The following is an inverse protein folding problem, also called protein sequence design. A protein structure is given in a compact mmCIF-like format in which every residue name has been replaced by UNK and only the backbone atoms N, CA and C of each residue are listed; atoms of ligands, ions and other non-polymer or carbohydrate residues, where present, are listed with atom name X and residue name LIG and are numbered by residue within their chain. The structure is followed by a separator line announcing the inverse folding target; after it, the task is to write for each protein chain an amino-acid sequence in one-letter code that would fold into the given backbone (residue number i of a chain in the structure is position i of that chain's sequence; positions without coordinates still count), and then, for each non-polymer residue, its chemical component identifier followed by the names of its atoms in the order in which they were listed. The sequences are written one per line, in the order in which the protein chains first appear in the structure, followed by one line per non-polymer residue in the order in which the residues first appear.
data_IF_135902565849
#
_entry.id   IF_135902565849
#
_cell.length_a   1.000
_cell.length_b   1.000
_cell.length_c   1.000
_cell.angle_alpha   90.00
_cell.angle_beta   90.00
_cell.angle_gamma   90.00
#
_symmetry.space_group_name_H-M   'P 1'
#
loop_
_entity.id
_entity.type
_entity.pdbx_description
1 polymer ?
#
# COMPACT_ATOMS: atom_id res chain seq x y z
N UNK A 1 6.64 9.99 -10.23
CA UNK A 1 5.39 10.33 -9.36
C UNK A 1 5.55 11.10 -7.71
N UNK A 2 4.68 11.77 -7.68
CA UNK A 2 4.30 11.85 -6.33
C UNK A 2 3.17 11.70 -5.54
N UNK A 3 3.50 11.80 -4.35
CA UNK A 3 2.57 11.41 -3.18
C UNK A 3 0.90 11.65 -3.76
N UNK A 4 1.27 12.83 -3.93
CA UNK A 4 -0.78 13.33 -4.39
C UNK A 4 -0.82 12.56 -5.62
N UNK A 5 0.08 12.40 -6.92
CA UNK A 5 -0.91 11.23 -7.95
C UNK A 5 -0.62 9.60 -7.78
N UNK A 6 -0.37 9.41 -6.69
CA UNK A 6 -0.32 7.83 -5.86
C UNK A 6 -1.61 7.69 -5.55
N UNK A 7 -2.26 8.84 -4.45
CA UNK A 7 -3.33 8.40 -3.73
C UNK A 7 -4.25 8.54 -5.07
N UNK A 8 -4.63 9.87 -5.86
CA UNK A 8 -5.07 9.85 -6.57
C UNK A 8 -5.44 8.31 -7.51
N UNK A 9 -4.52 7.83 -8.10
CA UNK A 9 -4.64 6.99 -8.94
C UNK A 9 -5.49 5.38 -8.31
N UNK A 10 -5.01 5.64 -6.69
CA UNK A 10 -5.64 4.54 -5.83
C UNK A 10 -6.91 5.12 -5.89
N UNK A 11 -7.48 6.17 -5.37
CA UNK A 11 -8.80 6.75 -5.39
C UNK A 11 -9.63 6.63 -6.24
N UNK A 12 -9.19 6.20 -7.95
CA UNK A 12 -9.75 5.91 -8.71
C UNK A 12 -10.02 5.11 -8.99
N UNK A 13 -9.82 3.91 -8.49
CA UNK A 13 -9.19 2.64 -8.82
C UNK A 13 -9.91 1.69 -7.00
N UNK A 14 -10.97 1.73 -7.06
CA UNK A 14 -11.65 1.60 -5.78
C UNK A 14 -12.33 0.34 -5.84
N UNK A 15 -12.38 0.01 -7.40
CA UNK A 15 -12.81 -1.15 -7.43
C UNK A 15 -12.12 -2.31 -8.04
N UNK A 16 -10.92 -2.10 -7.93
CA UNK A 16 -9.90 -3.07 -7.71
C UNK A 16 -9.36 -3.55 -6.86
N UNK A 17 -9.69 -2.24 -5.48
CA UNK A 17 -9.41 -2.53 -4.14
C UNK A 17 -10.27 -3.69 -3.64
N UNK A 18 -11.87 -3.35 -3.97
CA UNK A 18 -12.88 -3.68 -3.45
C UNK A 18 -12.77 -5.37 -3.94
N UNK A 19 -12.37 -5.82 -5.16
CA UNK A 19 -12.05 -6.87 -5.61
C UNK A 19 -11.24 -7.63 -4.68
N UNK A 20 -9.93 -7.21 -4.20
CA UNK A 20 -9.04 -7.81 -3.75
C UNK A 20 -9.24 -7.60 -2.01
N UNK A 21 -10.65 -7.21 -1.64
CA UNK A 21 -10.94 -7.07 -0.09
C UNK A 21 -10.09 -6.69 0.72
N UNK A 22 -9.64 -5.49 0.01
CA UNK A 22 -9.10 -4.37 0.32
C UNK A 22 -9.83 -2.69 1.39
N UNK A 23 -9.90 -2.96 2.78
CA UNK A 23 -10.35 -2.24 3.60
C UNK A 23 -9.73 -0.72 3.39
N UNK A 24 -8.71 -0.48 3.69
CA UNK A 24 -7.65 0.67 3.72
C UNK A 24 -6.46 0.19 3.50
N UNK A 25 -5.70 1.23 2.62
CA UNK A 25 -4.26 1.57 1.90
C UNK A 25 -3.50 2.51 2.82
N UNK A 26 -2.67 2.32 3.16
CA UNK A 26 -1.81 3.79 3.64
C UNK A 26 -0.60 3.89 3.00
N UNK A 27 -0.08 4.66 2.78
CA UNK A 27 1.68 4.91 1.79
C UNK A 27 2.94 5.25 3.14
N UNK A 28 3.56 4.65 3.03
CA UNK A 28 4.71 5.03 4.20
C UNK A 28 5.86 4.74 3.42
N UNK A 29 7.11 5.04 4.71
CA UNK A 29 8.32 5.26 4.08
C UNK A 29 8.97 6.50 3.29
N UNK A 30 10.11 6.29 2.79
CA UNK A 30 10.61 7.55 1.79
C UNK A 30 9.41 7.69 0.84
N UNK A 31 8.57 7.41 0.71
CA UNK A 31 7.62 8.16 -0.55
C UNK A 31 6.68 8.76 0.31
N UNK A 32 6.17 8.54 1.30
CA UNK A 32 4.70 9.39 2.03
C UNK A 32 6.01 10.51 2.62
N UNK A 33 7.31 10.81 3.02
CA UNK A 33 7.58 11.85 3.27
C UNK A 33 8.25 12.59 1.94
N UNK A 34 8.16 12.31 1.20
CA UNK A 34 8.33 12.99 -0.42
C UNK A 34 9.90 13.11 -0.91
N UNK A 35 10.27 11.78 -0.37
CA UNK A 35 11.82 11.59 -0.93
C UNK A 35 12.13 10.86 -1.86
N UNK A 36 11.94 11.42 -3.11
CA UNK A 36 11.14 10.49 -3.95
C UNK A 36 12.83 10.77 -4.82
N UNK A 37 13.17 9.36 -5.11
CA UNK A 37 14.36 9.10 -5.91
C UNK A 37 13.35 8.30 -6.87
N UNK A 38 14.43 8.25 -8.30
CA UNK A 38 13.97 7.57 -9.36
C UNK A 38 14.52 6.01 -9.16
N UNK A 39 13.24 5.32 -8.99
CA UNK A 39 13.31 3.56 -8.68
C UNK A 39 13.36 3.20 -7.68
N UNK A 40 13.01 4.35 -6.44
CA UNK A 40 12.24 3.76 -5.32
C UNK A 40 10.62 3.36 -5.24
N UNK A 41 11.23 2.18 -4.63
CA UNK A 41 9.66 1.22 -4.15
C UNK A 41 8.81 2.05 -3.20
N UNK A 42 7.61 1.80 -3.80
CA UNK A 42 6.57 2.32 -2.82
C UNK A 42 6.34 1.63 -1.78
N UNK A 43 6.30 1.86 -0.94
CA UNK A 43 5.88 0.70 0.72
C UNK A 43 4.12 1.29 0.95
N UNK A 44 3.78 0.06 0.74
CA UNK A 44 1.89 0.16 1.24
C UNK A 44 2.12 -0.80 2.25
N UNK A 45 1.12 -0.20 2.82
CA UNK A 45 0.35 -0.95 4.06
C UNK A 45 -0.92 -1.45 3.87
N UNK A 46 -1.30 -2.68 3.77
CA UNK A 46 -2.79 -2.79 3.61
C UNK A 46 -3.48 -3.03 4.77
N UNK A 47 -5.11 -3.10 5.27
CA UNK A 47 -5.71 -3.76 6.16
C UNK A 47 -6.78 -4.15 4.93
N UNK A 48 -6.79 -5.80 5.27
CA UNK A 48 -8.22 -6.02 4.55
C UNK A 48 -9.37 -6.27 5.44
N UNK A 49 -10.59 -6.32 5.03
CA UNK A 49 -12.33 -6.74 5.56
C UNK A 49 -11.72 -7.57 6.41
N UNK A 50 -12.27 -7.79 7.72
CA UNK A 50 -12.41 -8.65 8.48
C UNK A 50 -13.03 -10.13 8.31
N UNK A 51 -13.93 -10.08 7.13
CA UNK A 51 -14.13 -11.27 6.81
C UNK A 51 -13.14 -11.89 5.70
N UNK A 52 -12.60 -11.08 5.15
CA UNK A 52 -11.75 -12.27 3.86
C UNK A 52 -10.49 -12.57 4.42
N UNK A 53 -10.47 -13.94 3.74
CA UNK A 53 -9.66 -14.92 3.76
C UNK A 53 -8.56 -14.67 2.95
N UNK A 54 -7.57 -14.14 2.97
CA UNK A 54 -6.29 -13.82 2.43
C UNK A 54 -5.19 -15.02 2.37
N UNK A 55 -4.56 -15.23 1.60
CA UNK A 55 -3.95 -16.15 1.50
C UNK A 55 -2.72 -15.70 0.77
N UNK A 56 -1.76 -16.09 0.68
CA UNK A 56 -0.20 -15.55 -0.08
C UNK A 56 -0.37 -15.15 -1.43
N UNK A 57 -1.44 -16.25 -2.35
CA UNK A 57 -1.19 -15.36 -3.66
C UNK A 57 -2.40 -14.47 -3.72
N UNK A 58 -3.26 -14.66 -2.95
CA UNK A 58 -4.18 -13.22 -3.04
C UNK A 58 -3.92 -11.96 -2.60
N UNK A 59 -2.71 -11.94 -1.84
CA UNK A 59 -1.63 -11.11 -1.09
C UNK A 59 -0.85 -10.88 -2.61
N UNK A 60 -0.12 -11.36 -3.08
CA UNK A 60 0.96 -11.66 -4.24
C UNK A 60 0.10 -10.66 -5.92
N UNK A 61 -1.02 -11.05 -5.80
CA UNK A 61 -2.06 -10.55 -7.06
C UNK A 61 -2.69 -8.91 -6.74
N UNK A 62 -2.70 -8.73 -5.12
CA UNK A 62 -3.02 -7.53 -5.30
C UNK A 62 -1.72 -6.34 -5.29
N UNK A 63 -0.55 -7.02 -4.20
CA UNK A 63 0.89 -6.68 -5.07
C UNK A 63 0.93 -6.07 -6.39
N UNK A 64 0.94 -6.92 -7.25
CA UNK A 64 1.54 -6.85 -8.61
C UNK A 64 -0.05 -6.10 -9.22
N UNK A 65 -1.21 -6.14 -9.21
CA UNK A 65 -2.03 -5.09 -9.30
C UNK A 65 -1.72 -3.72 -8.84
N UNK A 66 -1.19 -3.25 -7.47
CA UNK A 66 -0.68 -1.91 -7.24
C UNK A 66 0.62 -1.60 -7.98
N UNK A 67 1.35 -2.68 -8.56
CA UNK A 67 2.60 -2.29 -8.79
C UNK A 67 2.20 -1.52 -10.55
N UNK A 68 1.30 -2.26 -11.47
CA UNK A 68 0.70 -1.50 -12.43
C UNK A 68 0.03 -1.05 -12.23
N UNK A 69 -0.46 -0.42 -11.28
CA UNK A 69 -1.67 0.64 -10.78
C UNK A 69 -0.38 1.78 -11.29
N UNK A 70 0.57 1.87 -10.18
CA UNK A 70 1.32 2.92 -10.18
C UNK A 70 2.28 2.85 -10.86
N UNK A 71 2.70 1.95 -11.93
CA UNK A 71 3.86 1.98 -12.33
C UNK A 71 4.94 1.69 -12.03
N UNK A 72 5.42 0.86 -10.93
CA UNK A 72 6.66 0.85 -9.85
C UNK A 72 6.75 -0.01 -9.29
N UNK A 73 7.44 -0.62 -8.41
CA UNK A 73 7.37 -1.59 -7.64
C UNK A 73 6.64 -1.14 -6.23
N UNK A 74 6.22 -2.09 -5.45
CA UNK A 74 5.38 -2.04 -4.73
C UNK A 74 5.90 -3.17 -3.50
N UNK A 75 6.09 -2.38 -2.15
CA UNK A 75 6.41 -2.84 -1.04
C UNK A 75 5.43 -2.77 -0.71
N UNK A 76 4.54 -4.05 0.02
CA UNK A 76 3.32 -4.50 0.54
C UNK A 76 3.49 -5.09 1.58
N UNK A 77 2.88 -4.32 2.85
CA UNK A 77 2.96 -4.93 3.96
C UNK A 77 1.77 -4.86 4.43
N UNK A 78 1.67 -6.21 5.56
CA UNK A 78 0.47 -5.83 6.96
C UNK A 78 0.97 -5.63 8.08
N UNK A 79 0.10 -5.09 8.99
CA UNK A 79 0.40 -4.41 10.13
C UNK A 79 1.07 -5.71 10.67
N UNK A 80 0.61 -6.99 10.58
CA UNK A 80 1.58 -8.05 11.68
C UNK A 80 2.94 -8.63 10.78
N UNK A 81 3.50 -8.10 9.56
CA UNK A 81 4.43 -8.13 8.77
C UNK A 81 5.23 -6.78 9.43
N UNK A 82 5.06 -5.93 10.02
CA UNK A 82 5.70 -4.99 10.34
C UNK A 82 6.71 -5.58 11.63
N UNK A 83 8.23 -5.30 11.70
CA UNK A 83 8.36 -5.26 12.88
C UNK A 83 8.40 -4.56 14.33
N UNK A 84 8.31 -5.37 15.32
CA UNK A 84 7.18 -4.24 16.32
C UNK A 84 7.95 -2.89 16.81
N UNK A 85 9.83 -3.10 16.62
CA UNK A 85 10.24 -1.89 17.31
C UNK A 85 9.81 -0.70 15.88
N UNK A 86 9.37 -0.94 14.66
CA UNK A 86 9.29 0.00 13.81
C UNK A 86 7.94 0.42 14.05
N UNK A 87 6.84 -0.47 14.29
CA UNK A 87 5.43 -0.88 14.17
C UNK A 87 4.97 0.81 14.34
N UNK A 88 5.33 1.64 15.16
CA UNK A 88 5.03 2.62 15.93
C UNK A 88 5.23 3.87 15.08
N UNK A 89 6.83 4.05 14.56
CA UNK A 89 7.07 4.63 13.52
C UNK A 89 6.27 5.31 12.48
N UNK A 90 6.37 3.61 11.67
CA UNK A 90 5.50 3.63 10.24
C UNK A 90 4.05 4.02 10.64
N UNK A 91 3.34 3.71 11.43
CA UNK A 91 2.14 3.88 11.57
C UNK A 91 1.99 5.74 12.04
N UNK A 92 2.48 5.87 12.25
CA UNK A 92 2.76 7.69 12.47
C UNK A 92 2.66 8.41 11.52
N UNK A 93 3.71 8.16 10.29
CA UNK A 93 4.19 8.19 8.76
C UNK A 93 3.24 7.98 8.16
N UNK A 94 2.62 7.39 7.98
CA UNK A 94 1.63 6.70 7.15
C UNK A 94 0.13 7.60 6.85
N UNK A 95 0.01 7.74 5.55
CA UNK A 95 -0.45 8.80 4.83
C UNK A 95 -2.03 8.05 4.16
N UNK A 96 -3.01 7.64 4.43
CA UNK A 96 -4.15 6.76 4.25
C UNK A 96 -4.27 7.50 2.47
N UNK A 97 -4.43 6.15 1.80
CA UNK A 97 -4.37 6.76 0.61
C UNK A 97 -5.84 6.12 -0.19
N UNK A 98 -5.98 5.16 0.41
CA UNK A 98 -7.80 4.73 -0.08
C UNK A 98 -8.17 3.93 0.69
#
# INVERSE_FOLDING_TARGET
MKLDEAIKILKENQDVLQKHFVKDLYIFGSFARNEVREMSDIDILVDFEPDARIGIFEFIRLKRDLSELLHCEVDLATRDSLHKALRKDILNEAVHAA
#
